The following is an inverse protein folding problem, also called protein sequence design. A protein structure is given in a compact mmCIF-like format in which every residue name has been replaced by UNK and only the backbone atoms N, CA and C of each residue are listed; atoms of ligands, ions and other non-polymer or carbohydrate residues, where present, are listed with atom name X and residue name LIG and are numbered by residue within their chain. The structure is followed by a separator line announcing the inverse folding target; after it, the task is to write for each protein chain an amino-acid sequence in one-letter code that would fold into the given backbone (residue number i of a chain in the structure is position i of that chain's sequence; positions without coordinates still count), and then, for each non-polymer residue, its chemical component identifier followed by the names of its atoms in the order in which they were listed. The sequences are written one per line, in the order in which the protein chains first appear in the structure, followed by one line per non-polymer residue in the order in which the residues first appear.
data_IF_948396026002
#
_entry.id   IF_948396026002
#
_cell.length_a   1.000
_cell.length_b   1.000
_cell.length_c   1.000
_cell.angle_alpha   90.00
_cell.angle_beta   90.00
_cell.angle_gamma   90.00
#
_symmetry.space_group_name_H-M   'P 1'
#
loop_
_entity.id
_entity.type
_entity.pdbx_description
1 polymer ?
#
# COMPACT_ATOMS: atom_id res chain seq x y z
N UNK A 1 -3.03 11.91 -5.60
CA UNK A 1 -4.55 11.10 -5.77
C UNK A 1 -5.64 11.60 -4.42
N UNK A 2 -4.76 11.39 -3.53
CA UNK A 2 -5.70 11.50 -2.45
C UNK A 2 -5.68 12.60 -1.26
N UNK A 3 -3.90 13.31 -1.83
CA UNK A 3 -3.71 14.84 -1.02
C UNK A 3 -3.13 14.08 0.06
N UNK A 4 -2.04 15.29 0.67
CA UNK A 4 -1.13 14.89 1.99
C UNK A 4 -1.83 14.07 3.11
N UNK A 5 -2.50 14.40 3.42
CA UNK A 5 -3.17 13.66 4.77
C UNK A 5 -3.53 12.87 4.72
N UNK A 6 -4.31 12.24 3.77
CA UNK A 6 -4.77 10.99 3.30
C UNK A 6 -3.63 10.34 3.21
N UNK A 7 -2.67 10.54 2.60
CA UNK A 7 -1.47 10.04 2.03
C UNK A 7 -0.81 9.50 2.95
N UNK A 8 -0.81 10.49 3.70
CA UNK A 8 0.13 10.30 5.61
C UNK A 8 -0.74 8.95 5.97
N UNK A 9 -1.87 9.12 6.47
CA UNK A 9 -3.13 8.08 7.12
C UNK A 9 -3.10 6.36 6.02
N UNK A 10 -2.49 6.67 5.05
CA UNK A 10 -2.90 5.18 4.33
C UNK A 10 -0.98 4.81 4.75
N UNK A 11 0.15 5.16 4.32
CA UNK A 11 1.14 5.01 4.26
C UNK A 11 1.28 4.70 5.45
N UNK A 12 1.67 5.87 6.96
CA UNK A 12 2.33 5.51 7.82
C UNK A 12 1.11 4.24 9.05
N UNK A 13 -0.16 4.04 8.72
CA UNK A 13 -0.62 3.26 9.47
C UNK A 13 -0.74 2.08 8.87
N UNK A 14 -0.29 1.59 8.00
CA UNK A 14 -0.05 0.15 7.12
C UNK A 14 -1.61 -0.88 7.22
N UNK A 15 -2.72 -0.10 7.40
CA UNK A 15 -3.54 -0.51 7.26
C UNK A 15 -4.70 -0.97 6.09
N UNK A 16 -5.42 -2.03 6.34
CA UNK A 16 -6.30 -2.35 5.06
C UNK A 16 -7.61 -1.57 4.73
N UNK A 17 -7.99 -0.89 3.10
CA UNK A 17 -9.20 0.01 3.39
C UNK A 17 -9.98 -0.79 2.35
N UNK A 18 -11.07 -0.89 2.78
CA UNK A 18 -12.28 -1.47 1.53
C UNK A 18 -12.30 -0.38 0.70
N UNK A 19 -13.27 -1.16 -0.29
CA UNK A 19 -13.40 -0.32 -1.65
C UNK A 19 -13.85 0.82 -1.18
N UNK A 20 -15.16 1.45 -0.73
CA UNK A 20 -15.85 2.06 -0.21
C UNK A 20 -15.04 3.34 0.28
N UNK A 21 -14.07 3.37 1.09
CA UNK A 21 -13.19 3.72 1.73
C UNK A 21 -12.21 4.94 0.36
N UNK A 22 -11.43 3.61 -0.15
CA UNK A 22 -10.68 3.80 -1.19
C UNK A 22 -11.47 4.74 -2.45
N UNK A 23 -12.23 4.65 -2.65
CA UNK A 23 -13.13 5.54 -3.44
C UNK A 23 -13.47 6.95 -2.68
N UNK A 24 -14.04 6.64 -1.76
CA UNK A 24 -13.81 8.49 -1.08
C UNK A 24 -12.99 9.21 -0.66
N UNK A 25 -11.73 8.20 -0.49
CA UNK A 25 -10.06 8.81 -0.63
C UNK A 25 -9.69 9.27 -1.73
N UNK A 26 -10.16 9.14 -3.10
CA UNK A 26 -9.91 9.14 -4.54
C UNK A 26 -8.94 8.57 -4.43
N UNK A 27 -8.51 6.96 -3.86
CA UNK A 27 -7.72 6.44 -4.52
C UNK A 27 -8.05 5.14 -5.55
N UNK A 28 -8.83 4.72 -5.86
CA UNK A 28 -9.49 4.16 -6.95
C UNK A 28 -10.23 5.16 -7.41
N UNK A 29 -10.89 4.76 -8.42
CA UNK A 29 -11.33 5.77 -10.11
C UNK A 29 -13.29 5.66 -9.21
N UNK A 30 -13.49 4.37 -8.99
CA UNK A 30 -14.99 4.46 -9.06
C UNK A 30 -15.51 2.54 -8.01
N UNK A 31 -16.30 2.15 -7.07
CA UNK A 31 -16.06 1.05 -6.99
C UNK A 31 -17.37 0.26 -7.40
N UNK A 32 -17.65 -0.37 -7.85
CA UNK A 32 -18.74 -1.30 -8.05
C UNK A 32 -19.17 -2.69 -7.19
N UNK A 33 -20.61 -3.14 -7.46
CA UNK A 33 -20.79 -4.66 -7.07
C UNK A 33 -19.85 -5.55 -8.13
N UNK A 34 -19.80 -6.65 -6.70
CA UNK A 34 -18.83 -7.48 -7.23
C UNK A 34 -19.01 -8.38 -9.22
N UNK A 35 -20.97 -8.46 -9.04
CA UNK A 35 -21.27 -9.47 -10.04
C UNK A 35 -20.86 -8.05 -11.16
N UNK A 36 -21.09 -6.85 -11.49
CA UNK A 36 -21.11 -5.82 -12.48
C UNK A 36 -19.86 -5.12 -12.36
N UNK A 37 -18.67 -5.79 -11.99
CA UNK A 37 -17.15 -5.31 -12.19
C UNK A 37 -17.31 -5.81 -13.83
N UNK A 38 -16.94 -6.63 -14.04
CA UNK A 38 -16.40 -7.47 -15.38
C UNK A 38 -17.12 -7.07 -16.38
N UNK A 39 -18.62 -6.82 -16.32
CA UNK A 39 -19.33 -6.24 -17.42
C UNK A 39 -18.90 -4.99 -17.89
N UNK A 40 -18.61 -4.10 -16.48
CA UNK A 40 -18.50 -2.39 -16.71
C UNK A 40 -16.88 -2.20 -17.34
N UNK A 41 -15.78 -3.42 -16.96
CA UNK A 41 -14.49 -3.20 -17.73
C UNK A 41 -14.53 -4.14 -18.70
N UNK A 42 -15.42 -4.90 -19.76
CA UNK A 42 -15.07 -5.53 -20.70
C UNK A 42 -15.74 -4.22 -21.52
N UNK A 43 -16.94 -3.58 -21.22
CA UNK A 43 -17.98 -2.39 -21.97
C UNK A 43 -16.71 -1.01 -21.96
N UNK A 44 -16.33 -0.57 -20.80
CA UNK A 44 -14.76 0.25 -21.20
C UNK A 44 -13.79 -0.10 -21.99
N UNK A 45 -13.28 -1.43 -21.84
CA UNK A 45 -12.13 -1.79 -22.67
C UNK A 45 -12.68 -1.84 -23.82
N UNK A 46 -13.54 -2.42 -24.64
CA UNK A 46 -14.41 -2.12 -26.29
C UNK A 46 -14.57 -0.43 -26.65
N UNK A 47 -14.65 0.08 -25.67
CA UNK A 47 -14.97 1.63 -25.93
C UNK A 47 -12.95 2.32 -26.00
N UNK A 48 -12.79 1.80 -25.15
CA UNK A 48 -11.14 2.33 -25.65
C UNK A 48 -10.42 1.70 -26.65
N UNK A 49 -10.66 0.14 -27.16
CA UNK A 49 -10.56 -0.22 -28.40
C UNK A 49 -11.07 0.17 -29.56
N UNK A 50 -11.83 0.73 -29.36
CA UNK A 50 -12.70 1.60 -30.85
C UNK A 50 -11.59 2.81 -31.29
N UNK A 51 -11.70 3.39 -30.38
CA UNK A 51 -11.06 4.70 -30.98
C UNK A 51 -8.85 4.29 -31.52
N UNK A 52 -8.45 5.47 -32.02
CA UNK A 52 -7.26 5.80 -32.51
C UNK A 52 -5.88 5.33 -31.65
N UNK A 53 -5.37 4.52 -31.71
CA UNK A 53 -4.50 4.58 -31.16
C UNK A 53 -3.79 5.81 -30.89
N UNK A 54 -3.21 6.57 -31.35
CA UNK A 54 -2.35 7.57 -32.06
C UNK A 54 -3.03 8.87 -30.88
N UNK A 55 -4.17 8.97 -31.33
CA UNK A 55 -4.90 9.86 -30.10
C UNK A 55 -5.45 9.82 -29.00
N UNK A 56 -5.38 8.03 -28.49
CA UNK A 56 -5.37 7.65 -27.26
C UNK A 56 -3.61 8.01 -26.47
N UNK A 57 -3.14 7.61 -27.23
CA UNK A 57 -1.83 7.92 -26.80
C UNK A 57 -0.80 10.17 -26.60
N UNK A 58 -1.66 10.71 -27.70
CA UNK A 58 -1.61 11.74 -27.69
C UNK A 58 -2.36 12.50 -26.43
N UNK A 59 -3.66 12.19 -25.50
CA UNK A 59 -4.21 12.30 -24.68
C UNK A 59 -3.46 11.93 -23.29
N UNK A 60 -3.02 10.61 -23.57
CA UNK A 60 -2.41 10.51 -22.13
C UNK A 60 -0.94 10.87 -21.74
N UNK A 61 -0.49 11.31 -22.92
CA UNK A 61 0.77 12.05 -22.93
C UNK A 61 0.95 13.80 -22.73
N UNK A 62 0.00 14.34 -23.14
CA UNK A 62 -0.54 15.47 -22.37
C UNK A 62 -1.23 15.53 -21.00
N UNK A 63 -1.84 14.49 -20.43
CA UNK A 63 -2.43 14.07 -18.89
C UNK A 63 -1.00 14.21 -18.09
N UNK A 64 -0.06 13.22 -18.72
CA UNK A 64 0.81 12.96 -17.75
C UNK A 64 1.99 13.77 -17.77
N UNK A 65 2.08 15.03 -18.82
CA UNK A 65 2.74 16.19 -18.32
C UNK A 65 2.98 16.57 -16.73
N UNK A 66 1.73 15.87 -16.13
CA UNK A 66 1.24 16.75 -14.70
C UNK A 66 1.12 15.48 -13.75
N UNK A 67 1.37 15.13 -13.03
CA UNK A 67 0.85 13.83 -11.41
C UNK A 67 1.69 13.04 -11.80
N UNK A 68 2.67 12.55 -12.41
CA UNK A 68 3.44 11.59 -12.81
C UNK A 68 4.86 12.21 -12.31
N UNK A 69 5.70 10.99 -10.95
CA UNK A 69 7.35 11.69 -10.63
C UNK A 69 8.14 11.29 -12.07
N UNK A 70 9.19 12.15 -11.88
CA UNK A 70 10.11 12.22 -12.66
C UNK A 70 11.12 11.14 -12.14
N UNK A 71 11.81 10.34 -13.46
CA UNK A 71 12.86 9.13 -13.03
C UNK A 71 13.91 9.42 -11.85
N UNK A 72 13.95 10.61 -11.40
CA UNK A 72 15.23 10.99 -10.40
C UNK A 72 14.08 10.76 -8.79
N UNK A 73 12.74 11.80 -8.86
CA UNK A 73 12.08 11.12 -7.91
C UNK A 73 11.46 9.63 -7.41
N UNK A 74 11.17 9.05 -8.46
CA UNK A 74 10.93 7.90 -8.45
C UNK A 74 12.35 7.07 -8.01
N UNK A 75 13.42 7.40 -8.58
CA UNK A 75 14.76 6.18 -8.04
C UNK A 75 15.15 6.85 -6.71
N UNK A 76 14.70 8.11 -6.10
CA UNK A 76 14.97 8.51 -4.57
C UNK A 76 14.04 7.90 -3.53
N UNK A 77 12.70 7.58 -3.98
CA UNK A 77 12.19 6.75 -3.30
C UNK A 77 12.23 5.30 -3.44
N UNK A 78 12.49 4.90 -4.29
CA UNK A 78 13.23 3.66 -4.71
C UNK A 78 14.87 3.09 -3.68
N UNK A 79 15.38 4.52 -3.64
CA UNK A 79 17.10 4.16 -3.04
C UNK A 79 16.39 4.27 -1.04
N UNK A 80 15.38 4.77 -0.72
CA UNK A 80 14.80 5.00 0.45
C UNK A 80 14.67 3.61 0.93
N UNK A 81 13.81 3.23 0.09
CA UNK A 81 12.97 1.93 0.37
C UNK A 81 13.38 0.75 0.46
N UNK A 82 14.78 0.09 -0.36
CA UNK A 82 15.75 -0.71 -0.33
C UNK A 82 16.20 -0.44 0.20
N UNK A 83 17.36 0.61 1.11
CA UNK A 83 17.92 0.38 2.23
C UNK A 83 17.30 0.54 3.36
N UNK A 84 16.26 0.80 3.47
CA UNK A 84 15.44 0.57 4.70
C UNK A 84 15.42 -1.23 5.06
N UNK A 85 15.31 -1.85 4.11
CA UNK A 85 14.90 -3.10 3.99
C UNK A 85 15.97 -3.88 4.97
N UNK A 86 17.36 -3.63 4.69
CA UNK A 86 18.76 -3.61 5.54
C UNK A 86 18.73 -3.46 7.28
N UNK A 87 17.64 -2.00 7.36
CA UNK A 87 17.68 -1.81 9.21
C UNK A 87 17.61 -2.90 9.83
N UNK A 88 18.51 -3.16 11.06
CA UNK A 88 17.83 -3.83 11.82
C UNK A 88 16.60 -4.31 12.27
N UNK A 89 15.81 -3.69 12.59
CA UNK A 89 14.37 -3.89 12.95
C UNK A 89 13.25 -4.28 11.83
N UNK A 90 13.67 -4.14 10.94
CA UNK A 90 13.80 -4.67 9.61
C UNK A 90 14.09 -6.34 9.26
N UNK A 91 15.23 -6.85 9.50
CA UNK A 91 15.69 -8.09 9.80
C UNK A 91 15.04 -8.94 11.28
N UNK A 92 14.61 -8.21 11.97
CA UNK A 92 13.97 -9.05 13.01
C UNK A 92 12.60 -9.24 12.54
N UNK A 93 11.69 -8.46 12.19
CA UNK A 93 10.30 -8.45 11.78
C UNK A 93 10.39 -9.57 10.24
N UNK A 94 10.98 -9.23 9.61
CA UNK A 94 11.08 -10.48 8.47
C UNK A 94 11.49 -11.95 8.80
N UNK A 95 12.06 -11.91 9.98
CA UNK A 95 11.74 -13.46 10.45
C UNK A 95 10.65 -13.56 11.11
N UNK A 96 10.00 -12.65 11.95
CA UNK A 96 8.33 -12.98 12.57
C UNK A 96 7.48 -13.24 11.59
N UNK A 97 7.57 -12.15 10.36
CA UNK A 97 6.56 -12.40 9.20
C UNK A 97 6.63 -14.05 8.17
N UNK A 98 7.62 -14.61 8.46
CA UNK A 98 8.18 -15.72 7.90
C UNK A 98 7.15 -16.83 8.50
N UNK A 99 7.75 -16.81 9.92
CA UNK A 99 7.09 -17.85 10.96
C UNK A 99 5.03 -17.68 10.81
N UNK A 100 4.71 -16.30 10.32
CA UNK A 100 3.53 -16.13 10.53
C UNK A 100 2.59 -16.32 8.93
N UNK A 101 3.39 -17.05 8.04
CA UNK A 101 3.22 -17.44 6.24
C UNK A 101 3.08 -16.58 5.69
N UNK A 102 4.00 -15.34 5.92
CA UNK A 102 4.02 -14.48 4.67
C UNK A 102 4.58 -14.94 3.48
N UNK A 103 4.33 -14.92 2.24
CA UNK A 103 4.20 -15.15 0.71
C UNK A 103 3.70 -16.87 0.59
N UNK A 104 2.58 -17.08 1.17
CA UNK A 104 2.02 -17.97 1.42
C UNK A 104 0.27 -17.73 1.45
N UNK A 105 -0.60 -18.17 0.48
CA UNK A 105 -2.28 -17.94 1.24
C UNK A 105 -2.23 -18.55 2.75
N UNK A 106 -2.63 -17.59 3.81
CA UNK A 106 -2.68 -17.69 5.39
C UNK A 106 -3.23 -16.57 5.71
N UNK A 107 -3.53 -16.67 7.07
CA UNK A 107 -4.75 -15.92 7.54
C UNK A 107 -3.54 -14.47 8.12
N UNK A 108 -2.09 -14.44 7.56
CA UNK A 108 -1.43 -13.19 7.99
C UNK A 108 -1.53 -12.69 6.51
N UNK A 109 -1.45 -13.19 5.39
CA UNK A 109 -1.82 -12.48 4.24
C UNK A 109 -3.02 -11.89 3.70
N UNK A 110 -4.24 -12.52 4.15
CA UNK A 110 -5.98 -12.20 4.41
C UNK A 110 -5.83 -11.09 5.56
N UNK A 111 -5.33 -11.03 6.18
CA UNK A 111 -5.84 -9.99 7.74
C UNK A 111 -4.40 -8.79 7.63
N UNK A 112 -3.31 -8.66 6.41
CA UNK A 112 -2.27 -8.19 7.08
C UNK A 112 -2.27 -7.14 7.99
N UNK A 113 -2.80 -5.96 7.81
CA UNK A 113 -2.66 -4.48 8.49
C UNK A 113 -3.40 -4.59 9.83
N UNK A 114 -4.24 -5.78 10.03
CA UNK A 114 -4.72 -5.88 11.54
C UNK A 114 -3.56 -7.11 11.90
N UNK A 115 -2.53 -7.76 11.47
CA UNK A 115 -1.55 -8.10 12.41
C UNK A 115 -0.07 -7.73 12.18
N UNK A 116 0.01 -6.62 11.44
CA UNK A 116 1.33 -5.58 11.79
C UNK A 116 1.58 -5.33 12.94
N UNK A 117 0.58 -4.36 14.00
CA UNK A 117 0.62 -4.05 15.14
C UNK A 117 1.56 -4.92 16.05
N UNK A 118 1.05 -6.40 15.88
CA UNK A 118 1.69 -7.74 16.36
C UNK A 118 3.71 -7.85 16.18
N UNK A 119 3.98 -7.78 15.39
CA UNK A 119 5.31 -7.60 14.77
C UNK A 119 6.23 -6.48 16.17
N UNK A 120 5.94 -5.69 17.19
CA UNK A 120 6.21 -4.93 17.93
C UNK A 120 7.11 -3.91 17.02
N UNK A 121 8.28 -3.53 18.07
CA UNK A 121 9.04 -2.51 17.83
C UNK A 121 10.35 -3.03 17.34
N UNK A 122 11.44 -2.56 16.86
CA UNK A 122 12.54 -3.65 16.62
C UNK A 122 13.50 -4.16 17.86
N UNK A 123 13.16 -3.38 18.79
CA UNK A 123 13.64 -3.53 19.98
C UNK A 123 13.09 -4.38 21.39
N UNK A 124 11.91 -4.87 21.08
CA UNK A 124 11.32 -5.45 21.63
C UNK A 124 11.50 -7.10 21.74
N UNK A 125 12.53 -7.09 21.75
CA UNK A 125 13.18 -8.98 22.38
C UNK A 125 12.77 -9.37 23.35
N UNK A 126 11.91 -9.88 23.90
CA UNK A 126 11.85 -10.35 24.87
C UNK A 126 13.16 -10.69 25.60
N UNK A 127 13.21 -10.03 26.59
CA UNK A 127 14.35 -10.20 27.20
C UNK A 127 14.30 -8.88 28.34
N UNK A 128 13.27 -8.79 29.31
CA UNK A 128 13.16 -7.88 30.63
C UNK A 128 12.18 -6.82 30.05
N UNK A 129 10.85 -6.72 31.22
CA UNK A 129 10.26 -5.51 30.65
C UNK A 129 10.58 -4.33 30.92
N UNK A 130 10.62 -3.16 30.00
CA UNK A 130 11.28 -1.51 30.75
C UNK A 130 10.67 -1.02 31.78
N UNK A 131 11.41 -1.03 32.62
CA UNK A 131 11.55 -0.69 33.95
C UNK A 131 10.60 0.16 34.38
N UNK A 132 10.05 1.15 33.68
CA UNK A 132 9.43 2.25 33.40
C UNK A 132 8.02 2.28 34.14
N UNK A 133 7.17 1.26 34.36
CA UNK A 133 5.84 0.76 34.50
C UNK A 133 5.60 0.27 35.81
N UNK A 134 6.77 0.15 37.14
CA UNK A 134 6.63 -0.56 37.78
C UNK A 134 6.40 0.23 39.20
N UNK A 135 6.01 1.80 39.14
CA UNK A 135 6.43 2.58 40.11
C UNK A 135 4.63 3.59 40.34
N UNK A 136 3.54 2.76 40.22
CA UNK A 136 2.42 3.48 40.42
C UNK A 136 1.21 2.19 40.98
N UNK A 137 1.74 1.63 41.92
CA UNK A 137 0.72 0.90 43.00
C UNK A 137 1.50 1.24 44.33
#
# INVERSE_FOLDING_TARGET
LVGRSRALEIVLSGDDFDADIAERYGWVNRTLDDDDLDSFVDALVRRLASFDREALAAAKAQLNRFGTPTATELQSSNDMFFSALAWPGQRTRRAKIRSMGYGVPSDFELNFGRHLPTLGRADDDDGGLPSCFRSLR
#
